data_IF_123114967440
#
_entry.id   IF_123114967440
#
_cell.length_a   1.000
_cell.length_b   1.000
_cell.length_c   1.000
_cell.angle_alpha   90.00
_cell.angle_beta   90.00
_cell.angle_gamma   90.00
#
_symmetry.space_group_name_H-M   'P 1'
#
loop_
_entity.id
_entity.type
_entity.pdbx_description
1 polymer ?
#
# COMPACT_ATOMS: atom_id res chain seq x y z
N UNK A 1 6.92 -6.29 14.79
CA UNK A 1 7.59 -5.05 14.43
C UNK A 1 6.22 -4.22 14.67
N UNK A 2 6.25 -3.00 15.28
CA UNK A 2 5.37 -2.42 15.93
C UNK A 2 5.77 -0.83 14.87
N UNK A 3 4.25 -0.71 13.92
CA UNK A 3 4.66 0.67 13.36
C UNK A 3 3.68 1.79 14.10
N UNK A 4 4.76 2.98 14.01
CA UNK A 4 3.90 4.20 14.85
C UNK A 4 2.73 4.64 14.24
N UNK A 5 1.86 5.12 15.36
CA UNK A 5 0.34 5.91 14.91
C UNK A 5 0.34 7.69 13.93
N UNK A 6 1.65 7.45 13.81
CA UNK A 6 2.18 8.30 12.82
C UNK A 6 1.85 8.25 11.09
N UNK A 7 1.49 7.43 10.78
CA UNK A 7 0.80 7.47 9.28
C UNK A 7 2.60 6.99 8.11
N UNK A 8 3.58 6.75 8.62
CA UNK A 8 4.95 6.87 7.98
C UNK A 8 5.12 6.00 6.87
N UNK A 9 4.41 4.77 7.12
CA UNK A 9 4.69 3.30 6.40
C UNK A 9 3.08 2.26 6.69
N UNK A 10 3.36 1.97 5.49
CA UNK A 10 2.24 0.63 5.24
C UNK A 10 2.14 -0.28 6.06
N UNK A 11 0.96 -0.82 6.18
CA UNK A 11 0.99 -1.66 6.92
C UNK A 11 0.14 -3.36 6.21
N UNK A 12 0.61 -4.05 6.81
CA UNK A 12 -0.03 -5.66 6.33
C UNK A 12 -1.70 -5.32 6.43
N UNK A 13 -2.34 -5.49 5.76
CA UNK A 13 -4.08 -5.41 5.58
C UNK A 13 -4.16 -3.79 5.14
N UNK A 14 -3.52 -2.87 4.98
CA UNK A 14 -3.88 -1.64 4.84
C UNK A 14 -4.82 -1.72 3.15
N UNK A 15 -5.58 -0.72 2.72
CA UNK A 15 -6.00 -0.53 1.71
C UNK A 15 -5.40 0.79 1.31
N UNK A 16 -4.93 -0.03 0.12
CA UNK A 16 -4.16 1.84 -0.61
C UNK A 16 -5.11 1.63 -2.55
N UNK A 17 -4.75 2.39 -3.14
CA UNK A 17 -5.46 3.35 -4.01
C UNK A 17 -3.83 3.48 -4.98
N UNK A 18 -4.05 3.05 -6.14
CA UNK A 18 -2.84 3.65 -7.63
C UNK A 18 -3.38 4.66 -7.68
N UNK A 19 -2.52 5.77 -7.48
CA UNK A 19 -2.38 6.90 -8.04
C UNK A 19 -2.18 7.16 -9.30
N UNK A 20 -1.50 6.65 -10.51
CA UNK A 20 -1.66 6.89 -12.05
C UNK A 20 -2.93 6.25 -12.20
N UNK A 21 -3.59 5.12 -12.06
CA UNK A 21 -4.64 4.41 -12.40
C UNK A 21 -5.81 4.07 -11.67
N UNK A 22 -5.50 4.51 -10.32
CA UNK A 22 -7.16 4.78 -9.12
C UNK A 22 -7.56 3.25 -8.93
N UNK A 23 -6.99 2.48 -9.64
CA UNK A 23 -6.69 1.52 -8.93
C UNK A 23 -6.68 0.53 -7.58
N UNK A 24 -7.28 -0.02 -6.82
CA UNK A 24 -7.77 -0.17 -5.59
C UNK A 24 -6.83 -1.62 -5.45
N UNK A 25 -6.04 -2.02 -4.46
CA UNK A 25 -5.60 -3.08 -3.64
C UNK A 25 -5.99 -2.76 -2.72
N UNK A 26 -5.18 -4.08 -1.84
CA UNK A 26 -4.80 -4.43 -0.51
C UNK A 26 -3.33 -5.13 -0.14
N UNK A 27 -2.29 -4.21 0.68
CA UNK A 27 -1.55 -4.62 1.39
C UNK A 27 -1.40 -6.23 1.97
N UNK A 28 -0.88 -7.56 1.27
CA UNK A 28 -0.70 -8.29 1.82
C UNK A 28 0.40 -9.07 2.00
N UNK A 29 1.68 -8.43 1.89
CA UNK A 29 2.63 -8.76 2.64
C UNK A 29 3.52 -7.69 2.55
N UNK A 30 4.95 -7.04 3.49
CA UNK A 30 5.73 -6.45 3.28
C UNK A 30 7.04 -7.07 3.70
N UNK A 31 8.26 -6.92 3.03
CA UNK A 31 9.57 -7.34 2.93
C UNK A 31 10.36 -6.56 2.75
N UNK A 32 11.32 -5.93 3.50
CA UNK A 32 12.47 -5.62 2.89
C UNK A 32 12.41 -4.18 2.42
N UNK A 33 11.36 -3.35 3.06
CA UNK A 33 11.08 -2.31 2.46
C UNK A 33 10.24 -2.25 0.99
N UNK A 34 9.58 -3.21 0.41
CA UNK A 34 8.74 -2.71 -0.31
C UNK A 34 7.53 -3.65 -0.40
N UNK A 35 6.12 -3.50 -0.31
CA UNK A 35 4.58 -4.00 0.06
C UNK A 35 4.26 -4.64 -1.19
N UNK A 36 3.82 -5.68 -1.01
CA UNK A 36 2.74 -6.64 -2.18
C UNK A 36 1.33 -6.23 -2.02
N UNK A 37 0.79 -5.35 -2.71
CA UNK A 37 -0.47 -5.01 -3.24
C UNK A 37 -1.15 -6.49 -3.89
N UNK A 38 -2.11 -7.00 -3.31
CA UNK A 38 -2.97 -7.63 -4.18
C UNK A 38 -4.13 -6.29 -4.80
N UNK A 39 -3.96 -6.83 -5.82
CA UNK A 39 -5.30 -5.54 -6.55
C UNK A 39 -6.92 -6.25 -6.76
N UNK A 40 -7.80 -5.24 -6.40
CA UNK A 40 -9.33 -6.19 -6.44
C UNK A 40 -9.53 -6.57 -7.39
N UNK A 41 -9.59 -6.20 -8.55
CA UNK A 41 -9.96 -6.47 -9.77
C UNK A 41 -9.21 -7.21 -10.65
N UNK A 42 -7.87 -7.46 -10.64
CA UNK A 42 -7.55 -8.65 -10.95
C UNK A 42 -6.98 -9.90 -10.32
N UNK A 43 -6.88 -9.93 -9.28
CA UNK A 43 -6.40 -10.46 -8.26
C UNK A 43 -4.93 -11.06 -8.38
N UNK A 44 -4.27 -9.67 -9.01
CA UNK A 44 -2.21 -9.80 -9.11
C UNK A 44 -2.12 -9.09 -7.82
N UNK A 45 -0.87 -9.84 -7.52
CA UNK A 45 0.00 -9.43 -6.72
C UNK A 45 0.51 -8.05 -7.13
N UNK A 46 1.56 -7.09 -7.05
CA UNK A 46 1.92 -5.87 -7.19
C UNK A 46 2.69 -5.39 -6.24
N UNK A 47 4.17 -5.26 -6.75
CA UNK A 47 5.36 -4.94 -5.64
C UNK A 47 5.29 -3.26 -6.12
N UNK A 48 5.27 -2.48 -4.51
CA UNK A 48 5.37 -0.93 -4.64
C UNK A 48 6.66 -0.91 -3.49
N UNK A 49 7.00 0.46 -3.64
CA UNK A 49 7.74 1.02 -2.30
C UNK A 49 6.83 0.87 -0.95
N UNK A 50 7.74 -0.07 -0.12
CA UNK A 50 6.80 0.68 1.15
C UNK A 50 6.76 2.43 2.25
N UNK A 51 7.69 2.94 1.34
CA UNK A 51 7.89 4.39 2.20
C UNK A 51 6.90 5.10 1.32
N UNK A 52 5.90 6.03 2.12
CA UNK A 52 4.72 6.53 2.08
C UNK A 52 5.18 8.22 1.89
N UNK A 53 5.48 8.40 0.37
CA UNK A 53 6.11 10.00 -0.03
C UNK A 53 4.81 10.68 -1.05
N UNK A 54 4.84 11.81 -1.08
CA UNK A 54 4.63 12.53 -2.38
C UNK A 54 4.46 11.98 -3.68
N UNK A 55 5.66 11.04 -4.00
CA UNK A 55 6.22 10.61 -5.19
C UNK A 55 5.91 9.27 -5.57
N UNK A 56 5.11 8.58 -4.27
CA UNK A 56 4.78 6.92 -4.05
C UNK A 56 4.04 6.83 -5.10
N UNK A 57 3.89 5.61 -6.12
CA UNK A 57 2.93 5.41 -6.90
C UNK A 57 1.40 4.39 -6.67
N UNK A 58 1.55 4.80 -4.61
CA UNK A 58 0.11 3.97 -4.21
C UNK A 58 -0.08 5.31 -2.76
N UNK A 59 -1.16 5.21 -2.73
CA UNK A 59 -1.83 5.72 -1.49
C UNK A 59 -2.68 5.12 -0.66
N UNK A 60 -2.51 5.49 1.09
CA UNK A 60 -3.27 4.76 1.88
C UNK A 60 -4.84 5.17 1.91
N UNK A 61 -5.88 4.23 1.70
CA UNK A 61 -7.02 4.95 1.61
C UNK A 61 -7.60 4.86 3.37
N UNK A 62 -7.47 5.95 3.86
CA UNK A 62 -7.57 5.96 5.22
C UNK A 62 -9.97 6.22 5.12
N UNK A 63 -10.32 5.10 6.20
CA UNK A 63 -11.97 5.82 5.94
C UNK A 63 -12.08 7.16 7.02
N UNK A 64 -12.99 7.95 6.73
CA UNK A 64 -12.92 9.27 7.72
C UNK A 64 -13.71 9.12 8.47
#
# INVERSE_FOLDING_TARGET
MEINADGTFFQEGDRVRLKRTGETGRINAIDGGVVYVLMDKTDESRLFSAFVDEDASIELITPE
#
